data_IF_879126342301
#
_entry.id   IF_879126342301
#
_cell.length_a   1.000
_cell.length_b   1.000
_cell.length_c   1.000
_cell.angle_alpha   90.00
_cell.angle_beta   90.00
_cell.angle_gamma   90.00
#
_symmetry.space_group_name_H-M   'P 1'
#
loop_
_entity.id
_entity.type
_entity.pdbx_description
1 polymer ?
#
# COMPACT_ATOMS: atom_id res chain seq x y z
N UNK A 1 -44.54 -1.59 4.15
CA UNK A 1 -43.91 -1.82 5.29
C UNK A 1 -43.92 -3.85 5.15
N UNK A 2 -43.13 -3.98 4.44
CA UNK A 2 -43.26 -5.85 4.11
C UNK A 2 -41.29 -5.88 3.59
N UNK A 3 -40.88 -6.30 4.67
CA UNK A 3 -39.54 -6.90 4.85
C UNK A 3 -39.39 -7.92 3.87
N UNK A 4 -38.33 -7.67 2.63
CA UNK A 4 -38.45 -9.01 1.61
C UNK A 4 -36.64 -9.73 1.84
N UNK A 5 -37.15 -10.66 2.91
CA UNK A 5 -36.01 -11.37 3.43
C UNK A 5 -35.13 -12.04 1.83
N UNK A 6 -34.15 -11.38 1.88
CA UNK A 6 -33.55 -12.06 0.35
C UNK A 6 -33.20 -13.25 1.27
N UNK A 7 -32.99 -14.48 0.01
CA UNK A 7 -32.72 -16.31 0.16
C UNK A 7 -31.64 -16.31 0.43
N UNK A 8 -31.33 -16.92 1.62
CA UNK A 8 -29.76 -17.16 2.10
C UNK A 8 -29.37 -18.41 1.62
N UNK A 9 -29.09 -18.29 0.33
CA UNK A 9 -28.58 -19.16 -0.33
C UNK A 9 -27.12 -19.07 -1.24
N UNK A 10 -26.46 -17.91 -0.94
CA UNK A 10 -24.86 -17.72 -0.86
C UNK A 10 -23.90 -17.46 0.31
N UNK A 11 -24.19 -17.98 1.80
CA UNK A 11 -23.44 -17.72 2.83
C UNK A 11 -22.28 -18.36 2.93
N UNK A 12 -21.89 -19.74 2.22
CA UNK A 12 -20.76 -20.81 2.79
C UNK A 12 -19.30 -20.05 2.20
N UNK A 13 -19.30 -19.85 1.07
CA UNK A 13 -17.82 -19.89 0.15
C UNK A 13 -17.56 -18.04 0.44
N UNK A 14 -18.58 -17.48 0.85
CA UNK A 14 -18.57 -15.65 0.47
C UNK A 14 -18.14 -15.27 1.93
N UNK A 15 -18.23 -15.75 3.14
CA UNK A 15 -17.85 -15.88 4.33
C UNK A 15 -16.02 -15.67 4.80
N UNK A 16 -16.05 -16.47 4.15
CA UNK A 16 -14.61 -17.41 4.10
C UNK A 16 -13.29 -15.83 3.67
N UNK A 17 -13.64 -15.37 2.77
CA UNK A 17 -12.58 -14.46 2.38
C UNK A 17 -13.05 -12.80 2.62
N UNK A 18 -14.34 -13.20 2.94
CA UNK A 18 -14.40 -11.72 3.66
C UNK A 18 -13.81 -10.97 4.94
N UNK A 19 -13.78 -11.91 5.76
CA UNK A 19 -12.99 -12.20 6.92
C UNK A 19 -11.38 -12.10 6.70
N UNK A 20 -10.76 -12.09 5.37
CA UNK A 20 -9.41 -11.82 5.47
C UNK A 20 -8.90 -10.96 4.71
N UNK A 21 -10.13 -10.08 3.71
CA UNK A 21 -10.10 -8.49 3.12
C UNK A 21 -9.65 -7.71 4.23
N UNK A 22 -9.94 -7.58 5.23
CA UNK A 22 -9.12 -6.77 6.24
C UNK A 22 -7.68 -6.41 6.30
N UNK A 23 -7.52 -8.34 6.60
CA UNK A 23 -5.91 -8.43 6.73
C UNK A 23 -4.88 -8.11 4.99
N UNK A 24 -5.63 -8.80 4.29
CA UNK A 24 -4.76 -8.89 2.84
C UNK A 24 -4.85 -6.91 2.63
N UNK A 25 -5.81 -6.58 2.97
CA UNK A 25 -5.95 -4.60 2.72
C UNK A 25 -4.35 -4.06 3.78
N UNK A 26 -4.32 -4.32 5.07
CA UNK A 26 -3.65 -4.53 5.69
C UNK A 26 -2.21 -4.42 4.89
N UNK A 27 -2.00 -5.67 4.88
CA UNK A 27 -0.46 -6.33 4.02
C UNK A 27 -0.56 -5.76 2.54
N UNK A 28 -1.26 -5.50 1.98
CA UNK A 28 -1.40 -4.57 0.70
C UNK A 28 -0.79 -2.81 0.93
N UNK A 29 -1.48 -2.40 2.43
CA UNK A 29 -0.73 -1.03 2.59
C UNK A 29 0.55 -1.32 3.25
N UNK A 30 1.23 -2.30 3.87
CA UNK A 30 2.51 -2.38 4.50
C UNK A 30 3.05 -2.67 3.38
N UNK A 31 2.81 -3.10 2.33
CA UNK A 31 3.48 -3.27 0.97
C UNK A 31 3.99 -2.05 0.39
N UNK A 32 2.70 -1.25 0.34
CA UNK A 32 2.97 0.23 -0.60
C UNK A 32 3.85 1.18 0.06
N UNK A 33 4.24 0.86 1.40
CA UNK A 33 5.66 1.28 2.16
C UNK A 33 6.93 1.71 1.27
N UNK A 34 7.26 0.40 0.55
CA UNK A 34 8.51 0.29 0.04
C UNK A 34 9.43 -0.30 1.08
N UNK A 35 9.33 -0.65 1.79
CA UNK A 35 10.70 -0.50 3.19
C UNK A 35 11.63 -1.79 2.57
N UNK A 36 11.37 -2.51 2.67
CA UNK A 36 12.03 -3.49 2.34
C UNK A 36 13.20 -3.88 1.65
N UNK A 37 12.58 -3.64 0.22
CA UNK A 37 13.28 -3.75 -0.77
C UNK A 37 14.78 -3.10 -1.27
N UNK A 38 13.76 -1.55 -0.57
CA UNK A 38 14.98 -0.14 -0.90
C UNK A 38 16.07 -0.69 0.02
N UNK A 39 15.74 -0.76 1.50
CA UNK A 39 17.03 -1.75 1.98
C UNK A 39 17.67 -2.61 2.05
N UNK A 40 16.87 -3.27 1.54
CA UNK A 40 17.98 -5.01 0.46
C UNK A 40 18.59 -4.50 -0.14
N UNK A 41 18.06 -3.77 -1.00
CA UNK A 41 18.89 -3.16 -2.07
C UNK A 41 20.13 -2.40 -1.96
N UNK A 42 20.21 -1.17 -1.00
CA UNK A 42 21.07 -0.58 -0.59
C UNK A 42 22.01 -1.34 0.47
N UNK A 43 21.79 -2.65 1.04
CA UNK A 43 22.48 -3.25 2.18
C UNK A 43 24.03 -3.94 0.63
N UNK A 44 23.16 -4.23 -0.68
CA UNK A 44 24.10 -5.10 -1.29
C UNK A 44 25.01 -3.95 -2.25
N UNK A 45 24.92 -2.73 -1.80
CA UNK A 45 25.20 -1.55 -2.38
C UNK A 45 24.71 -1.60 -4.06
N UNK A 46 23.64 -2.29 -4.30
CA UNK A 46 22.34 -1.69 -5.30
C UNK A 46 21.60 -0.58 -4.90
N UNK A 47 21.84 0.83 -5.89
CA UNK A 47 20.80 1.76 -5.97
C UNK A 47 19.17 1.40 -6.23
N UNK A 48 18.79 0.75 -7.32
CA UNK A 48 17.40 0.55 -7.26
C UNK A 48 17.08 -0.82 -7.08
N UNK A 49 15.97 -0.81 -6.03
CA UNK A 49 15.44 -2.24 -5.72
C UNK A 49 15.71 -3.63 -6.99
N UNK A 50 15.30 -4.85 -6.85
CA UNK A 50 15.65 -5.10 -7.59
C UNK A 50 14.01 -5.62 -8.38
N UNK A 51 14.61 -5.84 -9.84
CA UNK A 51 12.74 -5.73 -10.59
C UNK A 51 12.18 -7.15 -10.02
N UNK A 52 12.20 -7.99 -9.47
CA UNK A 52 11.11 -9.20 -8.38
C UNK A 52 10.52 -8.19 -7.81
N UNK A 53 11.08 -7.28 -7.22
CA UNK A 53 10.55 -6.57 -6.56
C UNK A 53 8.81 -5.97 -6.13
N UNK A 54 8.63 -6.07 -7.82
CA UNK A 54 7.35 -5.80 -8.33
C UNK A 54 6.18 -6.96 -8.37
N UNK A 55 7.00 -8.11 -8.37
CA UNK A 55 6.04 -8.95 -8.09
C UNK A 55 5.26 -9.26 -6.68
N UNK A 56 5.75 -7.93 -5.56
CA UNK A 56 5.30 -8.36 -4.22
C UNK A 56 3.82 -7.17 -4.44
N UNK A 57 3.99 -6.50 -5.31
CA UNK A 57 2.99 -5.76 -5.76
C UNK A 57 1.72 -6.13 -6.18
N UNK A 58 1.63 -7.63 -7.05
CA UNK A 58 0.72 -8.32 -7.62
C UNK A 58 -0.47 -8.43 -6.92
N UNK A 59 -0.37 -8.95 -5.92
CA UNK A 59 -1.55 -9.05 -4.54
C UNK A 59 -2.21 -7.54 -4.47
N UNK A 60 -1.75 -6.99 -4.45
CA UNK A 60 -2.35 -5.38 -4.11
C UNK A 60 -3.36 -4.82 -5.69
N UNK A 61 -2.41 -5.09 -6.59
CA UNK A 61 -3.17 -4.96 -8.14
C UNK A 61 -4.28 -6.38 -8.27
N UNK A 62 -4.28 -7.28 -7.27
CA UNK A 62 -5.68 -8.08 -7.73
C UNK A 62 -6.32 -8.00 -6.63
N UNK A 63 -6.42 -7.36 -5.74
CA UNK A 63 -7.01 -7.04 -5.02
C UNK A 63 -8.22 -6.03 -5.78
N UNK A 64 -7.59 -4.84 -5.83
CA UNK A 64 -7.45 -3.68 -6.16
C UNK A 64 -8.32 -4.27 -7.82
N UNK A 65 -8.20 -4.97 -8.63
CA UNK A 65 -8.87 -5.07 -9.77
C UNK A 65 -10.13 -6.06 -9.58
N UNK A 66 -10.46 -7.32 -8.38
CA UNK A 66 -11.14 -7.76 -8.42
C UNK A 66 -12.10 -6.53 -7.07
N UNK A 67 -11.65 -6.14 -6.45
CA UNK A 67 -12.92 -5.17 -5.95
C UNK A 67 -13.64 -4.24 -6.70
N UNK A 68 -12.85 -3.48 -7.93
CA UNK A 68 -13.20 -2.86 -8.81
C UNK A 68 -14.78 -3.17 -9.87
N UNK A 69 -14.16 -4.51 -10.06
CA UNK A 69 -15.28 -5.35 -10.88
C UNK A 69 -16.10 -5.55 -10.20
N UNK A 70 -15.92 -6.13 -8.63
CA UNK A 70 -17.41 -6.73 -8.45
C UNK A 70 -17.95 -5.25 -7.65
N UNK A 71 -17.43 -4.10 -7.52
CA UNK A 71 -18.02 -3.20 -6.59
C UNK A 71 -18.33 -1.45 -7.86
N UNK A 72 -18.55 -2.07 -9.05
CA UNK A 72 -18.07 -1.47 -9.99
C UNK A 72 -18.68 -0.14 -10.03
N UNK A 73 -19.85 0.24 -9.31
CA UNK A 73 -20.98 1.12 -9.56
C UNK A 73 -20.51 1.92 -8.07
N UNK A 74 -19.99 1.68 -6.80
CA UNK A 74 -19.22 2.10 -5.51
C UNK A 74 -17.95 2.80 -6.06
N UNK A 75 -17.07 2.29 -6.61
CA UNK A 75 -15.57 2.63 -7.45
C UNK A 75 -16.29 3.90 -8.20
N UNK A 76 -17.42 3.53 -8.85
CA UNK A 76 -17.77 4.78 -9.79
C UNK A 76 -18.02 6.19 -8.80
N UNK A 77 -18.97 5.71 -7.94
CA UNK A 77 -19.25 7.15 -6.60
C UNK A 77 -18.13 7.33 -5.46
N UNK A 78 -17.31 6.81 -5.50
CA UNK A 78 -15.73 7.28 -4.83
C UNK A 78 -14.91 8.30 -6.09
N UNK A 79 -14.96 7.37 -7.08
CA UNK A 79 -13.97 8.30 -8.06
C UNK A 79 -14.58 9.73 -8.45
N UNK A 80 -15.92 9.87 -8.30
CA UNK A 80 -16.69 11.04 -8.64
C UNK A 80 -16.48 11.82 -6.99
N UNK A 81 -16.74 11.31 -6.32
CA UNK A 81 -16.51 11.84 -4.73
C UNK A 81 -15.08 12.81 -4.49
N UNK A 82 -14.01 12.31 -5.30
CA UNK A 82 -12.67 12.49 -5.15
C UNK A 82 -12.35 13.51 -6.01
N UNK A 83 -12.58 14.33 -7.11
CA UNK A 83 -12.56 15.00 -8.18
C UNK A 83 -10.72 15.28 -7.81
N UNK A 84 -10.41 16.10 -7.03
CA UNK A 84 -9.00 16.69 -6.67
C UNK A 84 -7.58 15.82 -6.29
N UNK A 85 -8.10 14.02 -6.65
CA UNK A 85 -7.32 13.28 -6.34
C UNK A 85 -7.34 12.88 -8.15
N UNK A 86 -8.20 13.02 -8.46
CA UNK A 86 -8.39 12.64 -9.93
C UNK A 86 -7.58 13.56 -10.89
N UNK A 87 -7.64 14.70 -10.45
CA UNK A 87 -6.80 15.63 -10.56
C UNK A 87 -5.70 15.61 -11.04
N UNK A 88 -4.69 15.15 -9.58
CA UNK A 88 -3.43 14.75 -9.02
C UNK A 88 -2.90 13.74 -10.06
N UNK A 89 -3.54 12.93 -10.04
CA UNK A 89 -3.22 11.75 -10.71
C UNK A 89 -2.94 12.10 -12.31
N UNK A 90 -4.20 12.50 -13.00
CA UNK A 90 -4.18 13.08 -14.23
C UNK A 90 -3.15 14.16 -14.22
N UNK A 91 -2.54 15.11 -13.54
CA UNK A 91 -1.16 15.80 -13.74
C UNK A 91 -0.09 15.35 -13.86
N UNK A 92 0.07 14.19 -12.95
CA UNK A 92 1.36 13.20 -13.04
C UNK A 92 1.34 12.45 -14.51
N UNK A 93 0.44 12.03 -14.78
CA UNK A 93 0.14 11.22 -16.03
C UNK A 93 0.54 12.86 -17.13
N UNK A 94 0.35 13.86 -17.42
CA UNK A 94 0.53 15.10 -18.04
C UNK A 94 1.82 15.34 -17.50
N UNK A 95 2.85 14.98 -16.79
CA UNK A 95 3.77 15.51 -16.38
C UNK A 95 4.87 14.90 -17.60
N UNK A 96 4.55 13.41 -18.03
CA UNK A 96 5.56 12.73 -18.49
C UNK A 96 5.74 13.40 -20.05
N UNK A 97 4.74 14.27 -20.65
CA UNK A 97 4.56 14.80 -21.75
C UNK A 97 5.94 15.78 -21.91
N UNK A 98 6.32 16.36 -20.35
CA UNK A 98 7.25 17.42 -20.36
C UNK A 98 8.55 16.91 -19.54
N UNK A 99 8.67 15.53 -19.33
CA UNK A 99 9.74 15.16 -18.53
C UNK A 99 10.71 14.26 -19.01
N UNK A 100 11.80 15.20 -18.33
CA UNK A 100 13.27 14.29 -19.45
C UNK A 100 13.61 13.43 -19.37
N UNK A 101 12.81 12.74 -18.70
CA UNK A 101 13.19 11.06 -18.21
C UNK A 101 11.78 10.31 -18.23
N UNK A 102 11.00 10.38 -19.68
CA UNK A 102 9.66 10.00 -19.65
C UNK A 102 9.17 8.35 -18.92
N UNK A 103 9.77 7.83 -19.30
CA UNK A 103 9.43 6.17 -18.98
C UNK A 103 9.95 6.55 -17.57
N UNK A 104 10.74 6.19 -16.80
CA UNK A 104 10.60 6.53 -15.23
C UNK A 104 9.30 7.50 -14.63
N UNK A 105 9.19 8.63 -15.40
CA UNK A 105 7.65 9.21 -15.05
C UNK A 105 6.64 8.36 -15.06
N UNK A 106 6.20 8.16 -16.25
CA UNK A 106 5.55 7.20 -16.38
C UNK A 106 5.18 6.36 -15.54
N UNK A 107 6.18 5.48 -15.42
CA UNK A 107 6.09 4.25 -14.58
C UNK A 107 5.76 4.58 -13.29
N UNK A 108 6.36 6.08 -12.65
CA UNK A 108 6.04 6.19 -11.42
C UNK A 108 4.52 6.80 -11.25
N UNK A 109 4.10 7.31 -12.19
CA UNK A 109 2.71 7.84 -12.53
C UNK A 109 1.41 6.78 -12.23
N UNK A 110 1.95 5.84 -13.33
CA UNK A 110 1.37 4.05 -12.93
C UNK A 110 1.36 3.64 -11.50
N UNK A 111 2.72 3.77 -10.81
CA UNK A 111 2.41 3.66 -9.09
C UNK A 111 1.65 4.37 -8.10
N UNK A 112 1.61 5.60 -8.22
CA UNK A 112 0.78 6.70 -7.92
C UNK A 112 -0.62 6.66 -7.99
N UNK A 113 -1.17 6.09 -9.43
CA UNK A 113 -2.41 5.75 -9.79
C UNK A 113 -2.84 4.27 -9.20
N UNK A 114 -1.95 3.71 -8.83
CA UNK A 114 -2.27 2.22 -8.13
C UNK A 114 -2.52 2.74 -6.72
N UNK A 115 -1.54 2.93 -6.22
CA UNK A 115 -1.70 3.50 -4.37
C UNK A 115 -2.94 4.52 -4.08
N UNK A 116 -3.23 5.63 -4.95
CA UNK A 116 -4.44 6.23 -4.63
C UNK A 116 -5.41 5.52 -5.01
N UNK A 117 -5.83 4.17 -5.97
CA UNK A 117 -7.21 3.83 -5.99
C UNK A 117 -6.68 2.96 -4.91
N UNK A 118 -6.15 2.32 -4.71
CA UNK A 118 -6.03 1.55 -3.08
C UNK A 118 -6.49 2.22 -1.97
N UNK A 119 -5.88 3.60 -1.87
CA UNK A 119 -6.40 4.50 -0.89
C UNK A 119 -8.39 4.70 -1.28
N UNK A 120 -8.81 4.70 -2.48
CA UNK A 120 -9.89 5.41 -2.28
C UNK A 120 -10.94 3.82 -2.53
N UNK A 121 -10.63 2.92 -2.50
CA UNK A 121 -10.67 1.07 -2.51
C UNK A 121 -11.02 1.19 -0.85
N UNK A 122 -9.98 1.18 0.10
CA UNK A 122 -10.30 1.39 2.01
C UNK A 122 -11.37 2.28 1.66
N UNK A 123 -11.66 3.81 1.50
CA UNK A 123 -12.38 4.20 1.75
C UNK A 123 -13.79 4.35 1.55
N UNK A 124 -14.31 3.16 0.43
CA UNK A 124 -15.69 2.79 0.12
C UNK A 124 -16.14 1.75 0.15
N UNK A 125 -15.13 0.91 0.97
CA UNK A 125 -14.89 -0.90 1.36
C UNK A 125 -15.31 -0.97 2.59
N UNK A 126 -14.61 -0.06 3.76
CA UNK A 126 -14.86 -0.41 5.01
C UNK A 126 -15.80 1.16 5.05
N UNK A 127 -15.73 1.01 6.98
CA UNK A 127 -16.32 2.09 7.50
C UNK A 127 -14.80 2.37 8.55
N UNK A 128 -15.13 3.24 9.01
CA UNK A 128 -14.39 4.27 9.68
C UNK A 128 -13.34 3.62 10.94
N UNK A 129 -14.15 2.67 11.89
CA UNK A 129 -13.57 2.12 12.84
C UNK A 129 -12.62 1.08 11.78
N UNK A 130 -13.33 0.27 11.21
CA UNK A 130 -12.42 -0.53 10.20
C UNK A 130 -11.54 -0.39 9.55
N UNK A 131 -11.52 1.19 8.66
CA UNK A 131 -10.10 1.58 8.26
C UNK A 131 -9.08 1.97 9.33
N UNK A 132 -9.74 2.78 10.70
CA UNK A 132 -8.43 3.11 11.23
C UNK A 132 -8.35 1.68 11.91
N UNK A 133 -8.82 0.39 12.55
CA UNK A 133 -8.19 -0.69 12.63
C UNK A 133 -7.17 -1.41 11.35
N UNK A 134 -7.76 -1.28 10.37
CA UNK A 134 -6.66 -1.98 9.14
C UNK A 134 -5.33 -1.25 9.30
N UNK A 135 -5.86 0.13 9.28
CA UNK A 135 -4.05 1.06 9.26
C UNK A 135 -3.61 1.09 10.66
N UNK A 136 -4.08 0.94 11.96
CA UNK A 136 -3.36 0.93 13.11
C UNK A 136 -2.47 -0.74 12.78
N UNK A 137 -3.16 -1.43 12.24
CA UNK A 137 -2.58 -3.23 12.50
C UNK A 137 -1.65 -3.17 10.98
N UNK A 138 -2.02 -2.72 10.44
CA UNK A 138 -0.66 -2.28 9.06
C UNK A 138 0.28 -1.27 9.52
N UNK A 139 0.46 -0.63 10.27
CA UNK A 139 1.68 0.36 11.12
C UNK A 139 2.56 -0.31 12.16
N UNK A 140 1.58 -1.39 12.99
CA UNK A 140 1.97 -1.87 14.21
C UNK A 140 2.75 -3.28 13.28
N UNK A 141 2.06 -3.62 12.54
CA UNK A 141 3.10 -4.73 11.24
C UNK A 141 4.27 -4.06 10.80
N UNK A 142 4.10 -3.21 10.72
CA UNK A 142 5.60 -2.42 10.24
C UNK A 142 6.24 -2.09 11.09
N UNK A 143 6.31 -1.67 12.35
CA UNK A 143 6.98 -1.12 13.36
C UNK A 143 7.39 -2.70 13.98
N UNK A 144 6.61 -3.80 14.00
CA UNK A 144 7.52 -4.85 14.60
C UNK A 144 8.45 -5.02 13.84
N UNK A 145 7.79 -5.62 11.99
CA UNK A 145 8.69 -5.73 11.34
C UNK A 145 9.98 -5.09 11.25
N UNK A 146 10.27 -3.74 11.32
CA UNK A 146 11.33 -2.71 11.40
C UNK A 146 12.25 -3.26 12.65
N UNK A 147 11.54 -3.44 13.84
CA UNK A 147 12.60 -4.06 15.24
C UNK A 147 12.84 -4.84 14.72
N UNK A 148 12.16 -6.22 14.41
CA UNK A 148 13.01 -7.44 14.31
C UNK A 148 13.89 -7.41 12.80
N UNK A 149 13.26 -6.21 12.11
CA UNK A 149 14.75 -6.75 10.61
C UNK A 149 16.49 -5.93 11.36
N UNK A 150 16.25 -4.73 12.21
CA UNK A 150 16.86 -4.50 12.62
C UNK A 150 18.05 -5.26 13.89
N UNK A 151 17.23 -5.93 14.56
CA UNK A 151 17.86 -7.03 15.59
C UNK A 151 18.37 -8.43 14.77
N UNK A 152 17.85 -9.09 14.08
CA UNK A 152 17.77 -10.31 13.77
C UNK A 152 18.49 -10.17 12.26
N UNK A 153 18.81 -9.31 11.31
CA UNK A 153 19.45 -8.72 10.14
C UNK A 153 20.28 -7.74 10.13
N UNK A 154 21.02 -7.10 10.98
CA UNK A 154 22.06 -6.03 10.75
C UNK A 154 22.44 -5.68 10.17
N UNK A 155 22.74 -6.36 8.81
CA UNK A 155 23.21 -5.63 7.88
C UNK A 155 22.14 -5.12 6.74
N UNK A 156 21.12 -6.05 6.70
CA UNK A 156 20.30 -4.70 6.00
C UNK A 156 19.24 -3.65 7.49
N UNK A 157 19.06 -3.98 8.34
CA UNK A 157 18.11 -3.12 9.12
C UNK A 157 19.16 -2.24 9.95
N UNK A 158 20.37 -1.63 9.23
CA UNK A 158 21.67 -1.04 10.15
C UNK A 158 21.96 -0.23 8.88
N UNK A 159 21.89 1.16 8.96
CA UNK A 159 22.66 1.94 7.95
C UNK A 159 23.99 1.38 7.66
N UNK A 160 24.64 1.62 6.45
CA UNK A 160 25.89 0.94 5.88
C UNK A 160 26.79 2.54 5.33
N UNK A 161 25.95 3.18 4.37
CA UNK A 161 26.60 4.09 4.13
C UNK A 161 26.64 5.96 4.52
N UNK A 162 25.83 6.16 5.32
CA UNK A 162 25.48 7.91 5.80
C UNK A 162 26.08 7.78 7.72
N UNK A 163 25.70 6.33 7.99
CA UNK A 163 25.73 6.85 9.29
C UNK A 163 25.64 5.09 10.03
N UNK A 164 27.17 5.08 9.65
CA UNK A 164 27.43 3.61 9.78
C UNK A 164 26.75 2.72 11.00
N UNK A 165 26.01 1.57 11.52
CA UNK A 165 25.32 1.25 12.52
C UNK A 165 24.19 1.97 13.29
N UNK A 166 24.23 2.96 12.65
CA UNK A 166 22.42 4.07 12.86
C UNK A 166 21.21 2.97 12.62
N UNK A 167 20.14 2.74 13.20
CA UNK A 167 18.94 2.48 13.13
C UNK A 167 18.37 2.75 11.40
N UNK A 168 17.94 1.74 10.92
CA UNK A 168 17.24 1.40 9.59
C UNK A 168 16.42 0.91 9.64
N UNK A 169 16.47 -0.12 10.28
CA UNK A 169 15.33 -1.10 10.19
C UNK A 169 14.57 -1.93 8.89
N UNK A 170 13.48 -1.62 8.83
CA UNK A 170 12.39 -2.02 7.72
C UNK A 170 13.01 -0.96 6.76
N UNK A 171 13.40 0.08 6.91
CA UNK A 171 13.92 1.21 5.82
C UNK A 171 15.24 1.88 6.16
N UNK A 172 15.53 2.46 4.80
CA UNK A 172 16.60 2.95 4.76
C UNK A 172 17.63 4.61 6.23
N UNK A 173 16.43 4.46 6.49
CA UNK A 173 16.09 5.76 7.78
C UNK A 173 15.39 5.12 8.78
N UNK A 174 15.99 6.08 9.57
CA UNK A 174 14.67 5.68 11.08
C UNK A 174 13.32 6.96 11.21
N UNK A 175 14.00 7.82 10.26
CA UNK A 175 13.14 9.29 9.85
C UNK A 175 12.25 8.60 9.17
N UNK A 176 11.83 7.78 8.22
CA UNK A 176 11.14 7.34 7.61
C UNK A 176 10.01 6.28 8.42
N UNK A 177 10.61 5.75 9.47
CA UNK A 177 9.77 5.04 10.33
C UNK A 177 8.99 6.12 11.78
N UNK A 178 9.71 6.94 11.61
CA UNK A 178 8.95 7.91 12.54
C UNK A 178 7.96 8.83 12.00
N UNK A 179 8.34 9.02 10.74
CA UNK A 179 7.68 9.65 9.87
C UNK A 179 5.54 8.84 9.76
N UNK A 180 6.01 7.78 9.51
CA UNK A 180 5.29 6.63 9.80
C UNK A 180 4.50 6.50 10.66
N UNK A 181 4.71 6.37 12.15
CA UNK A 181 4.15 6.47 13.06
C UNK A 181 3.69 7.60 13.39
N UNK A 182 3.99 8.69 13.10
CA UNK A 182 3.31 10.09 13.10
C UNK A 182 2.02 9.92 12.79
N UNK A 183 1.71 9.52 11.83
CA UNK A 183 -0.04 9.15 11.26
C UNK A 183 -0.42 8.19 11.94
N UNK A 184 0.10 7.83 12.93
CA UNK A 184 -0.95 6.75 13.77
C UNK A 184 -1.54 7.50 15.40
N UNK A 185 -0.53 8.78 15.47
CA UNK A 185 -0.70 9.18 16.75
C UNK A 185 -1.47 10.17 16.90
#
# INVERSE_FOLDING_TARGET
>A
MTLAHAPAYTLGAQAGLRRWEPVLAALCLAQFSEPFFAAWAQAQGATEPPGFARIFFAPAMGLLAWAAWRGRAEAWAAMRAAPLLLALVALAFASTLWSIESGATLRRSVWLALTMGFGLYLAWRYEWRTLIEIVAGAVGALVIGSLLVGVLAPGIGRMAMEHPGAWGGLWTHKNTLGGIMALGA
#
